data_IF_766413083133
#
_entry.id   IF_766413083133
#
_cell.length_a   1.000
_cell.length_b   1.000
_cell.length_c   1.000
_cell.angle_alpha   90.00
_cell.angle_beta   90.00
_cell.angle_gamma   90.00
#
_symmetry.space_group_name_H-M   'P 1'
#
loop_
_entity.id
_entity.type
_entity.pdbx_description
1 polymer ?
#
# COMPACT_ATOMS: atom_id res chain seq x y z
N UNK A 1 11.49 -6.21 -11.42
CA UNK A 1 10.82 -4.80 -11.84
C UNK A 1 11.50 -4.31 -13.37
N UNK A 2 12.37 -4.61 -13.40
CA UNK A 2 13.22 -3.99 -14.99
C UNK A 2 13.35 -4.70 -16.23
N UNK A 3 12.69 -5.92 -16.13
CA UNK A 3 12.73 -6.60 -17.68
C UNK A 3 11.02 -6.34 -18.35
N UNK A 4 11.57 -5.61 -19.56
CA UNK A 4 11.27 -4.96 -20.60
C UNK A 4 9.61 -5.97 -21.12
N UNK A 5 10.35 -7.32 -20.88
CA UNK A 5 9.26 -8.38 -21.42
C UNK A 5 8.01 -8.63 -20.62
N UNK A 6 8.12 -8.51 -19.46
CA UNK A 6 7.02 -8.47 -18.05
C UNK A 6 5.60 -7.65 -18.31
N UNK A 7 4.27 -7.97 -18.58
CA UNK A 7 3.42 -7.39 -18.80
C UNK A 7 2.88 -6.18 -17.67
N UNK A 8 2.89 -5.30 -17.75
CA UNK A 8 1.96 -4.73 -16.27
C UNK A 8 1.49 -4.95 -15.32
N UNK A 9 -0.14 -5.94 -16.19
CA UNK A 9 -0.32 -6.77 -15.16
C UNK A 9 0.38 -7.68 -14.36
N UNK A 10 1.30 -8.34 -14.54
CA UNK A 10 2.57 -9.15 -13.93
C UNK A 10 3.13 -8.37 -13.07
N UNK A 11 3.82 -7.31 -13.39
CA UNK A 11 4.84 -6.85 -12.06
C UNK A 11 3.78 -6.05 -11.16
N UNK A 12 2.14 -6.07 -11.47
CA UNK A 12 1.20 -4.94 -10.38
C UNK A 12 1.37 -6.53 -9.50
N UNK A 13 0.59 -7.64 -10.14
CA UNK A 13 0.21 -8.90 -9.53
C UNK A 13 1.80 -9.18 -8.13
N UNK A 14 3.13 -8.59 -8.74
CA UNK A 14 4.34 -9.05 -7.99
C UNK A 14 4.42 -8.19 -6.76
N UNK A 15 3.72 -6.87 -7.63
CA UNK A 15 4.31 -5.68 -6.38
C UNK A 15 3.19 -6.00 -4.97
N UNK A 16 1.71 -6.34 -5.45
CA UNK A 16 1.19 -6.17 -4.44
C UNK A 16 1.57 -7.71 -3.41
N UNK A 17 2.09 -8.39 -4.23
CA UNK A 17 2.43 -9.72 -3.09
C UNK A 17 3.34 -9.25 -2.49
N UNK A 18 4.60 -8.55 -2.96
CA UNK A 18 5.46 -8.03 -2.23
C UNK A 18 5.71 -7.33 -1.14
N UNK A 19 5.04 -5.90 -1.41
CA UNK A 19 4.47 -4.86 -0.88
C UNK A 19 3.26 -5.54 0.47
N UNK A 20 2.28 -6.42 0.12
CA UNK A 20 1.37 -6.62 0.80
C UNK A 20 2.07 -7.86 1.88
N UNK A 21 2.85 -8.79 1.63
CA UNK A 21 3.56 -9.47 2.66
C UNK A 21 4.38 -8.61 3.37
N UNK A 22 5.34 -7.79 3.21
CA UNK A 22 6.18 -7.10 3.93
C UNK A 22 5.42 -5.85 4.61
N UNK A 23 5.01 -4.78 4.10
CA UNK A 23 4.09 -3.63 4.51
C UNK A 23 2.99 -3.84 5.53
N UNK A 24 2.06 -5.55 5.06
CA UNK A 24 1.11 -5.58 6.27
C UNK A 24 1.28 -6.86 7.52
N UNK A 25 2.89 -7.04 7.42
CA UNK A 25 3.59 -7.82 8.78
C UNK A 25 3.31 -7.00 10.12
N UNK A 26 2.86 -7.52 10.49
CA UNK A 26 2.42 -6.43 11.81
C UNK A 26 1.86 -5.12 11.67
N UNK A 27 1.55 -4.63 10.61
CA UNK A 27 0.83 -3.47 10.15
C UNK A 27 -0.45 -3.30 11.71
N UNK A 28 -0.89 -4.37 12.43
CA UNK A 28 -2.05 -4.06 13.42
C UNK A 28 -1.74 -3.39 14.64
N UNK A 29 -0.11 -3.44 15.03
CA UNK A 29 0.47 -3.12 16.11
C UNK A 29 0.99 -1.70 15.90
N UNK A 30 0.80 -1.09 14.76
CA UNK A 30 1.29 0.42 14.36
C UNK A 30 0.32 1.48 14.36
N UNK A 31 1.11 2.56 15.52
CA UNK A 31 0.48 3.58 15.43
C UNK A 31 0.32 4.69 14.36
N UNK A 32 -0.35 4.46 13.41
CA UNK A 32 -0.03 5.57 12.37
C UNK A 32 -0.49 7.11 12.69
N UNK A 33 0.74 7.90 12.47
CA UNK A 33 0.42 9.12 12.39
C UNK A 33 0.45 9.29 10.80
N UNK A 34 0.02 11.01 10.67
CA UNK A 34 -0.24 11.44 9.47
C UNK A 34 1.30 11.69 9.09
N UNK A 35 2.19 11.95 9.62
CA UNK A 35 3.55 11.50 8.90
C UNK A 35 3.70 10.50 7.91
N UNK A 36 3.38 9.28 8.51
CA UNK A 36 3.41 7.53 8.42
C UNK A 36 2.35 7.98 6.93
N UNK A 37 1.44 8.04 7.16
CA UNK A 37 0.31 8.29 6.44
C UNK A 37 0.60 8.87 5.29
N UNK A 38 1.39 9.74 5.09
CA UNK A 38 1.57 11.25 3.92
C UNK A 38 2.89 10.01 3.08
N UNK A 39 4.25 9.17 4.42
CA UNK A 39 5.07 8.32 4.00
C UNK A 39 4.55 7.29 3.14
N UNK A 40 3.48 6.89 3.29
CA UNK A 40 2.72 5.46 2.80
C UNK A 40 2.47 5.69 1.36
N UNK A 41 1.87 6.39 1.19
CA UNK A 41 1.07 7.24 -0.29
C UNK A 41 2.02 7.50 -1.35
N UNK A 42 3.57 8.15 -0.74
CA UNK A 42 4.64 8.69 -1.33
C UNK A 42 5.14 7.31 -1.67
N UNK A 43 4.89 6.27 -1.06
CA UNK A 43 5.46 5.10 -1.18
C UNK A 43 4.97 4.20 -2.17
N UNK A 44 3.71 4.41 -1.95
CA UNK A 44 2.69 3.81 -3.03
C UNK A 44 2.73 4.33 -4.70
N UNK A 45 2.74 5.82 -4.45
CA UNK A 45 3.10 6.31 -5.57
C UNK A 45 4.48 6.21 -6.47
N UNK A 46 5.92 5.89 -5.39
CA UNK A 46 7.03 5.53 -5.85
C UNK A 46 6.61 4.36 -6.84
N UNK A 47 6.25 3.10 -6.15
CA UNK A 47 6.49 1.94 -6.99
C UNK A 47 5.45 1.64 -8.19
N UNK A 48 4.38 3.05 -7.87
CA UNK A 48 3.27 2.70 -9.28
C UNK A 48 4.39 3.65 -10.11
N UNK A 49 5.28 4.67 -10.48
CA UNK A 49 5.79 5.50 -11.22
C UNK A 49 7.56 4.02 -11.66
N UNK A 50 7.90 3.70 -10.80
CA UNK A 50 9.05 2.72 -11.26
C UNK A 50 8.59 1.51 -11.85
N UNK A 51 6.93 1.05 -11.47
CA UNK A 51 6.69 0.18 -12.42
C UNK A 51 5.78 0.33 -13.98
N UNK A 52 5.50 1.40 -13.65
CA UNK A 52 4.60 2.06 -15.80
C UNK A 52 6.18 2.79 -16.28
N UNK A 53 7.93 2.86 -15.35
CA UNK A 53 8.34 3.52 -16.10
C UNK A 53 8.63 5.06 -16.03
N UNK A 54 7.43 5.99 -15.14
CA UNK A 54 7.65 7.36 -15.78
C UNK A 54 8.67 8.23 -14.98
N UNK A 55 9.43 8.87 -16.28
CA UNK A 55 10.39 10.01 -15.60
C UNK A 55 10.29 10.57 -15.25
N UNK A 56 10.88 11.16 -13.71
CA UNK A 56 10.38 12.18 -13.27
C UNK A 56 10.24 13.42 -14.11
N UNK A 57 10.83 13.57 -15.67
CA UNK A 57 10.79 14.71 -16.57
C UNK A 57 9.48 14.99 -16.92
N UNK A 58 8.65 13.65 -16.48
CA UNK A 58 6.97 13.29 -17.36
C UNK A 58 6.23 14.49 -16.86
N UNK A 59 6.30 15.52 -15.66
CA UNK A 59 5.64 16.47 -14.93
C UNK A 59 4.02 15.84 -14.88
N UNK A 60 3.64 14.44 -14.78
CA UNK A 60 2.46 13.88 -14.53
C UNK A 60 1.90 13.90 -13.02
N UNK A 61 0.60 14.28 -12.68
CA UNK A 61 0.42 14.54 -11.57
C UNK A 61 -0.24 12.80 -11.26
N UNK A 62 -0.03 12.58 -9.89
CA UNK A 62 -0.21 12.01 -8.88
C UNK A 62 -1.66 10.51 -9.33
N UNK A 63 -2.76 11.15 -9.53
CA UNK A 63 -4.06 11.53 -9.94
C UNK A 63 -4.32 10.51 -11.74
N UNK A 64 -2.99 11.32 -12.46
CA UNK A 64 -3.06 10.85 -14.23
C UNK A 64 -2.43 9.39 -14.14
N UNK A 65 -1.25 9.06 -12.93
CA UNK A 65 -0.53 8.14 -12.93
C UNK A 65 -1.40 7.04 -12.37
N UNK A 66 -2.26 7.64 -11.29
CA UNK A 66 -3.23 6.29 -10.56
C UNK A 66 -4.52 5.69 -12.11
N UNK A 67 -4.81 6.80 -12.52
CA UNK A 67 -5.84 6.55 -13.67
C UNK A 67 -4.78 6.00 -14.65
N UNK A 68 -4.21 5.95 -15.36
CA UNK A 68 -2.93 5.25 -16.48
C UNK A 68 -2.68 4.28 -16.13
N UNK A 69 -2.37 3.62 -14.90
CA UNK A 69 -1.98 2.62 -13.98
C UNK A 69 -3.19 1.69 -13.92
N UNK A 70 -4.81 2.52 -14.14
CA UNK A 70 -5.83 1.77 -13.45
C UNK A 70 -6.21 1.05 -12.12
N UNK A 71 -5.40 1.85 -11.33
CA UNK A 71 -4.87 1.37 -10.07
C UNK A 71 -5.61 2.63 -8.84
N UNK A 72 -6.27 2.52 -7.60
CA UNK A 72 -6.18 3.18 -6.73
C UNK A 72 -5.15 3.16 -5.90
N UNK A 73 -4.68 4.01 -4.89
CA UNK A 73 -4.29 3.84 -3.42
C UNK A 73 -4.83 2.66 -2.77
N UNK A 74 -4.36 1.61 -2.45
CA UNK A 74 -4.84 0.90 -1.47
C UNK A 74 -4.17 0.28 -0.44
N UNK A 75 -3.07 1.05 -0.47
CA UNK A 75 -2.19 0.49 1.05
C UNK A 75 -2.95 1.02 1.94
N UNK A 76 -2.81 2.12 2.29
CA UNK A 76 -3.77 2.63 3.34
C UNK A 76 -5.14 2.22 3.87
N UNK A 77 -6.00 2.15 3.07
CA UNK A 77 -7.01 1.03 2.95
C UNK A 77 -6.89 -0.16 3.40
N UNK A 78 -6.08 -1.30 3.04
CA UNK A 78 -5.59 -2.04 3.87
C UNK A 78 -5.21 -2.31 4.88
N UNK A 79 -4.27 -1.43 5.41
CA UNK A 79 -3.84 -1.22 6.57
C UNK A 79 -5.04 -1.26 7.76
N UNK A 80 -5.52 0.16 7.57
CA UNK A 80 -6.97 0.38 8.16
C UNK A 80 -7.89 -1.11 8.58
N UNK A 81 -8.06 -1.72 7.42
CA UNK A 81 -8.90 -2.81 7.49
C UNK A 81 -8.21 -4.00 8.18
N UNK A 82 -6.96 -4.47 8.02
CA UNK A 82 -6.37 -5.10 9.13
C UNK A 82 -6.34 -4.68 10.42
N UNK A 83 -5.90 -3.29 10.69
CA UNK A 83 -6.15 -3.06 12.44
C UNK A 83 -7.70 -3.30 13.29
N UNK A 84 -8.88 -2.45 11.93
CA UNK A 84 -9.63 -2.62 12.76
C UNK A 84 -9.87 -4.70 12.86
N UNK A 85 -9.74 -5.22 12.08
CA UNK A 85 -10.09 -6.58 12.02
C UNK A 85 -9.37 -7.26 13.07
N UNK A 86 -8.28 -6.65 13.95
CA UNK A 86 -7.33 -7.20 14.46
C UNK A 86 -7.87 -6.23 15.92
N UNK A 87 -8.08 -5.15 16.00
CA UNK A 87 -8.97 -4.47 17.07
C UNK A 87 -10.57 -5.36 17.69
N UNK A 88 -11.51 -6.26 16.70
CA UNK A 88 -12.95 -6.22 16.82
C UNK A 88 -12.16 -8.11 17.42
N UNK A 89 -11.32 -8.90 16.84
CA UNK A 89 -10.37 -9.98 17.75
C UNK A 89 -10.59 -9.91 18.74
N UNK A 90 -9.40 -8.84 19.21
CA UNK A 90 -9.21 -8.40 20.53
C UNK A 90 -10.24 -8.22 21.45
N UNK A 91 -11.48 -7.73 20.83
CA UNK A 91 -12.51 -7.15 21.57
C UNK A 91 -13.39 -8.67 21.79
N UNK A 92 -13.73 -9.09 20.88
CA UNK A 92 -14.12 -10.74 21.19
C UNK A 92 -13.47 -11.75 21.68
N UNK A 93 -12.44 -11.58 22.23
CA UNK A 93 -11.67 -12.24 23.16
C UNK A 93 -12.01 -11.58 24.72
N UNK A 94 -12.54 -10.78 25.11
CA UNK A 94 -12.83 -9.87 26.47
C UNK A 94 -11.30 -9.72 26.59
N UNK A 95 -10.21 -9.21 26.16
CA UNK A 95 -9.21 -8.88 26.89
C UNK A 95 -8.86 -7.60 27.21
N UNK A 96 -9.83 -6.96 26.40
CA UNK A 96 -9.74 -5.25 26.77
C UNK A 96 -10.30 -5.02 27.99
N UNK A 97 -11.03 -5.68 28.86
CA UNK A 97 -11.48 -5.42 30.50
C UNK A 97 -10.51 -5.63 31.60
N UNK A 98 -9.23 -6.45 30.91
CA UNK A 98 -8.27 -6.09 32.11
C UNK A 98 -7.05 -5.59 31.52
N UNK A 99 -6.97 -4.20 30.78
CA UNK A 99 -6.10 -3.10 31.04
C UNK A 99 -6.78 -1.42 31.84
#
# INVERSE_FOLDING_TARGET
MTNIKISIAVRKRLLETFIETVLLYGCEAWTIDERMESSLEATEMWFLRRMMRIPWSAKKTNEEISTEAQTTRQLMTKIRKRQTKFVGHVIRRNQLEHL
#
